data_IF_403450836532
#
_entry.id   IF_403450836532
#
_cell.length_a   1.000
_cell.length_b   1.000
_cell.length_c   1.000
_cell.angle_alpha   90.00
_cell.angle_beta   90.00
_cell.angle_gamma   90.00
#
_symmetry.space_group_name_H-M   'P 1'
#
loop_
_entity.id
_entity.type
_entity.pdbx_description
1 polymer ?
#
# COMPACT_ATOMS: atom_id res chain seq x y z
N UNK A 1 2.43 6.15 -37.20
CA UNK A 1 3.15 6.43 -36.03
C UNK A 1 3.02 7.56 -35.29
N UNK A 2 3.30 7.80 -33.97
CA UNK A 2 2.76 8.69 -32.90
C UNK A 2 3.57 9.85 -33.67
N UNK A 3 2.80 10.87 -32.88
CA UNK A 3 3.51 12.24 -33.05
C UNK A 3 4.91 12.21 -32.12
N UNK A 4 6.13 12.55 -32.28
CA UNK A 4 6.98 12.99 -31.30
C UNK A 4 6.69 13.03 -29.73
N UNK A 5 7.25 12.74 -28.84
CA UNK A 5 6.58 12.97 -27.33
C UNK A 5 5.33 11.81 -27.06
N UNK A 6 4.82 10.80 -27.42
CA UNK A 6 3.71 9.97 -27.77
C UNK A 6 4.12 8.65 -28.23
N UNK A 7 3.51 7.80 -27.14
CA UNK A 7 3.95 5.98 -27.80
C UNK A 7 2.19 5.03 -28.16
N UNK A 8 2.34 4.49 -28.66
CA UNK A 8 0.97 3.31 -28.26
C UNK A 8 1.41 2.04 -27.84
N UNK A 9 0.67 2.10 -27.28
CA UNK A 9 -0.20 0.45 -26.50
C UNK A 9 -0.79 -0.30 -27.25
N UNK A 10 -0.60 -1.29 -27.37
CA UNK A 10 -1.29 -2.78 -27.48
C UNK A 10 -1.99 -3.52 -26.37
N UNK A 11 -3.42 -3.59 -26.45
CA UNK A 11 -4.23 -4.25 -25.59
C UNK A 11 -5.11 -5.43 -26.28
N UNK A 12 -5.44 -6.02 -25.55
CA UNK A 12 -7.10 -6.77 -26.55
C UNK A 12 -7.75 -6.01 -26.14
N UNK A 13 -8.99 -6.50 -27.08
CA UNK A 13 -9.87 -6.12 -27.33
C UNK A 13 -11.12 -5.81 -25.98
N UNK A 14 -10.94 -7.38 -25.53
CA UNK A 14 -11.75 -7.54 -24.64
C UNK A 14 -11.37 -6.82 -23.42
N UNK A 15 -10.05 -5.84 -23.47
CA UNK A 15 -9.40 -5.24 -22.26
C UNK A 15 -9.76 -3.91 -22.01
N UNK A 16 -9.78 -3.66 -23.71
CA UNK A 16 -10.24 -1.93 -24.30
C UNK A 16 -11.51 -1.97 -23.99
N UNK A 17 -12.99 -3.05 -24.20
CA UNK A 17 -14.24 -2.71 -24.41
C UNK A 17 -14.58 -2.19 -22.55
N UNK A 18 -13.83 -3.37 -21.68
CA UNK A 18 -13.97 -3.15 -20.19
C UNK A 18 -13.91 -1.79 -19.86
N UNK A 19 -12.45 -0.94 -20.34
CA UNK A 19 -12.56 0.45 -19.87
C UNK A 19 -13.17 1.32 -20.34
N UNK A 20 -13.55 0.82 -21.52
CA UNK A 20 -14.33 1.80 -22.15
C UNK A 20 -15.48 2.28 -21.95
N UNK A 21 -16.39 0.99 -21.74
CA UNK A 21 -17.15 0.89 -20.76
C UNK A 21 -17.48 1.72 -19.48
N UNK A 22 -16.13 1.80 -18.76
CA UNK A 22 -15.99 2.67 -17.31
C UNK A 22 -16.07 3.74 -17.96
N UNK A 23 -15.51 3.66 -19.03
CA UNK A 23 -15.31 5.61 -19.41
C UNK A 23 -16.35 6.41 -19.63
N UNK A 24 -17.23 5.12 -20.35
CA UNK A 24 -19.02 6.04 -20.69
C UNK A 24 -19.51 6.08 -19.64
N UNK A 25 -20.01 5.21 -18.69
CA UNK A 25 -20.30 5.37 -17.25
C UNK A 25 -19.97 6.63 -16.97
N UNK A 26 -18.51 7.04 -16.63
CA UNK A 26 -18.30 8.39 -15.58
C UNK A 26 -18.28 9.39 -17.07
N UNK A 27 -18.49 9.59 -17.59
CA UNK A 27 -18.53 10.19 -18.63
C UNK A 27 -18.20 11.85 -18.38
N UNK A 28 -19.60 12.03 -17.68
CA UNK A 28 -19.43 13.52 -16.81
C UNK A 28 -18.83 13.80 -16.18
N UNK A 29 -18.74 13.11 -14.89
CA UNK A 29 -17.78 12.87 -13.56
C UNK A 29 -15.96 13.23 -14.25
N UNK A 30 -15.65 12.17 -14.90
CA UNK A 30 -14.37 12.40 -16.09
C UNK A 30 -14.50 14.28 -16.69
N UNK A 31 -15.39 14.68 -17.31
CA UNK A 31 -15.42 16.09 -17.67
C UNK A 31 -15.34 17.46 -17.14
N UNK A 32 -15.84 17.03 -15.72
CA UNK A 32 -15.72 17.71 -14.70
C UNK A 32 -14.26 17.55 -14.06
N UNK A 33 -13.19 16.85 -14.30
CA UNK A 33 -11.49 16.49 -13.99
C UNK A 33 -11.03 16.96 -15.48
N UNK A 34 -11.70 17.36 -16.00
CA UNK A 34 -10.44 17.78 -17.78
C UNK A 34 -10.43 16.32 -18.79
N UNK A 35 -10.91 15.73 -18.04
CA UNK A 35 -10.57 14.21 -19.30
C UNK A 35 -11.86 14.11 -20.20
N UNK A 36 -11.93 14.62 -21.08
CA UNK A 36 -12.57 14.34 -22.22
C UNK A 36 -12.73 13.67 -23.68
N UNK A 37 -11.48 12.47 -23.35
CA UNK A 37 -11.48 11.19 -24.15
C UNK A 37 -11.15 9.85 -23.72
N UNK A 38 -11.44 9.19 -24.06
CA UNK A 38 -10.88 7.83 -24.01
C UNK A 38 -8.99 7.97 -23.66
N UNK A 39 -8.48 8.31 -24.37
CA UNK A 39 -6.87 8.10 -24.35
C UNK A 39 -6.43 9.03 -23.04
N UNK A 40 -7.36 10.15 -23.01
CA UNK A 40 -7.17 10.95 -21.42
C UNK A 40 -7.63 10.33 -20.08
N UNK A 41 -8.83 9.50 -20.19
CA UNK A 41 -8.73 8.42 -19.10
C UNK A 41 -7.92 7.23 -19.15
N UNK A 42 -7.24 7.09 -19.87
CA UNK A 42 -6.60 5.87 -20.06
C UNK A 42 -4.98 6.34 -19.27
N UNK A 43 -4.60 7.83 -19.77
CA UNK A 43 -3.56 8.64 -18.96
C UNK A 43 -3.88 9.05 -17.65
N UNK A 44 -5.30 9.71 -17.30
CA UNK A 44 -5.64 9.76 -15.71
C UNK A 44 -5.02 8.71 -15.29
N UNK A 45 -5.78 7.42 -15.27
CA UNK A 45 -6.28 6.29 -14.80
C UNK A 45 -4.42 6.27 -14.54
N UNK A 46 -3.91 5.99 -15.51
CA UNK A 46 -2.51 5.78 -15.36
C UNK A 46 -1.63 6.61 -14.26
N UNK A 47 -1.63 8.03 -13.99
CA UNK A 47 -1.29 8.86 -13.84
C UNK A 47 -1.42 8.48 -12.35
N UNK A 48 -2.98 8.89 -11.76
CA UNK A 48 -3.60 8.56 -10.56
C UNK A 48 -2.60 7.33 -10.05
N UNK A 49 -2.74 6.08 -10.64
CA UNK A 49 -2.39 5.20 -10.19
C UNK A 49 -0.86 5.18 -9.43
N UNK A 50 -0.23 6.14 -10.85
CA UNK A 50 1.62 6.36 -10.27
C UNK A 50 1.73 7.52 -9.52
N UNK A 51 0.40 7.88 -9.20
CA UNK A 51 0.21 8.91 -7.59
C UNK A 51 0.48 8.27 -6.36
N UNK A 52 -0.78 6.98 -6.64
CA UNK A 52 -1.10 6.47 -5.32
C UNK A 52 0.09 5.49 -5.08
N UNK A 53 0.41 5.33 -6.16
CA UNK A 53 1.95 4.12 -6.17
C UNK A 53 3.03 4.56 -5.73
N UNK A 54 3.40 6.28 -5.86
CA UNK A 54 4.34 7.15 -5.27
C UNK A 54 3.91 7.35 -3.74
N UNK A 55 3.02 7.34 -3.76
CA UNK A 55 1.91 8.00 -2.43
C UNK A 55 2.28 6.15 -1.34
N UNK A 56 2.06 5.28 -1.99
CA UNK A 56 2.28 4.11 -1.17
C UNK A 56 3.49 3.73 -1.47
N UNK A 57 4.56 3.87 -2.22
CA UNK A 57 5.79 3.84 -2.47
C UNK A 57 6.42 4.61 -1.00
N UNK A 58 5.87 6.09 -0.50
CA UNK A 58 5.86 6.93 0.51
C UNK A 58 5.73 6.43 1.53
N UNK A 59 4.40 5.95 1.54
CA UNK A 59 3.77 6.11 2.95
C UNK A 59 3.41 4.66 3.37
N UNK A 60 3.33 3.42 2.82
CA UNK A 60 3.56 2.10 2.36
C UNK A 60 4.97 2.08 3.25
N UNK A 61 5.24 1.05 4.52
CA UNK A 61 5.99 0.60 5.25
C UNK A 61 7.07 0.30 4.71
N UNK A 62 8.35 0.12 4.06
CA UNK A 62 9.09 -0.49 3.33
C UNK A 62 9.57 -1.71 5.04
N UNK A 63 8.96 -2.38 5.13
CA UNK A 63 8.88 -2.79 6.79
C UNK A 63 8.86 -4.49 5.75
N UNK A 64 9.57 -5.28 6.14
CA UNK A 64 9.57 -6.60 5.68
C UNK A 64 9.97 -7.53 7.13
N UNK A 65 8.65 -8.49 7.29
CA UNK A 65 8.82 -9.36 7.84
C UNK A 65 9.97 -10.01 8.17
N UNK A 66 10.79 -10.28 8.93
CA UNK A 66 11.92 -11.11 8.71
C UNK A 66 11.80 -12.77 9.47
N UNK A 67 11.20 -12.54 10.68
CA UNK A 67 10.74 -13.87 11.65
C UNK A 67 10.16 -13.05 12.70
N UNK A 68 9.73 -14.13 13.66
CA UNK A 68 8.47 -14.39 15.15
C UNK A 68 9.31 -15.32 15.98
N UNK A 69 9.88 -14.83 16.97
CA UNK A 69 10.77 -15.35 17.58
C UNK A 69 10.27 -15.30 19.17
N UNK A 70 9.10 -16.14 19.77
CA UNK A 70 8.48 -16.34 20.17
C UNK A 70 7.72 -15.22 20.78
N UNK A 71 8.59 -14.21 21.72
CA UNK A 71 7.61 -13.09 21.68
C UNK A 71 7.93 -11.96 20.91
N UNK A 72 8.86 -11.74 20.28
CA UNK A 72 9.35 -10.96 19.36
C UNK A 72 8.81 -10.66 18.30
N UNK A 73 9.16 -10.18 17.57
CA UNK A 73 8.73 -9.61 15.85
C UNK A 73 10.00 -8.98 15.54
N UNK A 74 10.53 -9.75 14.41
CA UNK A 74 12.21 -8.87 13.83
C UNK A 74 11.35 -8.39 12.48
N UNK A 75 11.55 -7.37 12.23
CA UNK A 75 11.36 -5.85 10.81
C UNK A 75 11.98 -5.61 10.33
N UNK A 76 12.76 -5.47 9.12
CA UNK A 76 13.43 -5.07 8.45
C UNK A 76 13.05 -3.35 8.11
N UNK A 77 13.29 -2.70 8.83
CA UNK A 77 13.23 -1.09 8.20
C UNK A 77 13.77 -1.12 7.46
N UNK A 78 13.33 -0.93 5.95
CA UNK A 78 13.98 -0.43 5.02
C UNK A 78 13.84 1.18 4.82
N UNK A 79 12.97 1.84 5.74
CA UNK A 79 13.32 3.68 5.52
C UNK A 79 14.27 3.63 6.29
N UNK A 80 14.80 3.57 7.55
CA UNK A 80 15.67 3.68 8.20
C UNK A 80 16.86 3.00 7.91
N UNK A 81 17.11 1.88 7.43
CA UNK A 81 18.02 1.13 6.99
C UNK A 81 18.68 0.33 8.08
N UNK A 82 17.61 -0.15 9.12
CA UNK A 82 17.87 -0.89 10.64
C UNK A 82 16.75 -2.17 10.49
N UNK A 83 16.68 -2.56 11.81
CA UNK A 83 16.13 -4.00 12.11
C UNK A 83 15.19 -3.29 13.31
N UNK A 84 14.14 -3.42 13.39
CA UNK A 84 13.47 -3.26 14.40
C UNK A 84 12.95 -4.27 14.87
N UNK A 85 12.89 -4.54 16.26
CA UNK A 85 12.13 -5.61 17.04
C UNK A 85 10.86 -5.04 17.96
N UNK A 86 9.96 -5.65 17.36
CA UNK A 86 8.62 -5.38 18.58
C UNK A 86 8.27 -6.69 19.08
N UNK A 87 8.43 -6.30 20.92
CA UNK A 87 8.29 -7.21 21.71
C UNK A 87 6.95 -7.28 22.42
N UNK A 88 6.68 -8.46 22.86
CA UNK A 88 5.23 -8.45 23.58
C UNK A 88 5.65 -8.17 24.93
N UNK A 89 5.30 -7.23 25.51
CA UNK A 89 5.98 -7.37 26.85
C UNK A 89 4.56 -6.57 27.66
N UNK A 90 4.51 -7.48 29.15
CA UNK A 90 3.22 -7.20 29.98
C UNK A 90 1.98 -7.20 29.33
N UNK A 91 1.63 -7.72 28.36
CA UNK A 91 0.62 -7.91 27.55
C UNK A 91 0.36 -6.72 26.17
N UNK A 92 1.62 -6.22 25.75
CA UNK A 92 1.63 -4.84 25.29
C UNK A 92 3.04 -5.24 23.94
N UNK A 93 2.38 -4.46 22.77
CA UNK A 93 3.61 -4.30 22.39
C UNK A 93 4.31 -2.57 21.70
N UNK A 94 5.73 -3.40 22.19
CA UNK A 94 6.89 -2.32 22.56
C UNK A 94 7.86 -2.32 21.20
N UNK A 95 7.89 -1.37 20.49
CA UNK A 95 8.86 -1.25 19.67
C UNK A 95 10.13 -0.96 20.12
N UNK A 96 11.50 -1.67 20.19
CA UNK A 96 12.80 -1.46 20.63
C UNK A 96 13.55 -0.46 19.74
N UNK A 97 12.44 -0.24 18.43
CA UNK A 97 13.66 0.95 17.37
C UNK A 97 13.17 2.20 17.60
N UNK A 98 11.69 2.71 18.23
CA UNK A 98 11.27 3.94 18.42
C UNK A 98 10.75 4.11 19.72
N UNK A 99 11.36 3.02 20.85
CA UNK A 99 11.66 3.30 22.49
C UNK A 99 9.79 3.46 22.61
N UNK A 100 9.09 3.19 21.81
CA UNK A 100 7.18 3.70 22.12
C UNK A 100 6.31 2.77 21.77
N UNK A 101 5.27 2.53 22.40
CA UNK A 101 3.70 1.70 22.64
C UNK A 101 3.44 1.96 21.45
N UNK A 102 3.18 3.03 20.62
CA UNK A 102 2.89 3.54 19.23
C UNK A 102 3.43 3.99 18.21
N UNK A 103 4.08 3.06 17.27
CA UNK A 103 4.60 3.72 15.96
C UNK A 103 4.21 2.82 14.82
N UNK A 104 4.80 3.02 13.77
CA UNK A 104 4.18 2.79 12.53
C UNK A 104 4.78 1.18 12.37
N UNK A 105 5.72 0.86 13.17
CA UNK A 105 6.24 -0.89 13.00
C UNK A 105 5.23 -1.46 14.18
N UNK A 106 4.77 -0.82 14.91
CA UNK A 106 3.63 -1.81 15.83
C UNK A 106 2.23 -1.80 14.65
N UNK A 107 1.89 -0.69 14.16
CA UNK A 107 0.82 -1.01 13.20
C UNK A 107 1.21 -1.86 12.08
N UNK A 108 2.21 -2.32 11.56
CA UNK A 108 2.91 -3.12 10.59
C UNK A 108 2.34 -4.46 11.48
N UNK A 109 3.38 -4.65 12.44
CA UNK A 109 2.49 -5.73 13.81
C UNK A 109 1.32 -6.50 13.38
N UNK A 110 0.52 -5.27 13.76
CA UNK A 110 -0.56 -6.04 13.77
C UNK A 110 -1.44 -6.38 12.58
N UNK A 111 -0.74 -5.52 11.18
CA UNK A 111 -1.47 -6.06 9.97
C UNK A 111 -0.69 -7.58 9.78
N UNK A 112 0.13 -8.26 10.45
CA UNK A 112 0.36 -9.70 10.06
C UNK A 112 -0.65 -10.10 10.57
N UNK A 113 -1.15 -11.53 9.54
CA UNK A 113 -1.57 -12.43 10.00
C UNK A 113 -1.33 -13.62 10.69
N UNK A 114 -0.17 -14.10 10.98
CA UNK A 114 0.69 -15.14 11.72
C UNK A 114 0.87 -14.04 13.26
N UNK A 115 0.76 -13.21 13.40
CA UNK A 115 1.25 -12.53 14.83
C UNK A 115 -0.02 -12.30 15.00
N UNK A 116 -1.01 -11.32 14.13
CA UNK A 116 -2.36 -11.33 14.80
C UNK A 116 -3.03 -12.15 15.29
N UNK A 117 -2.91 -13.72 15.42
CA UNK A 117 -2.93 -14.83 15.86
C UNK A 117 -2.91 -15.27 17.29
N UNK A 118 -1.43 -14.64 17.06
CA UNK A 118 -0.74 -14.87 18.33
C UNK A 118 -1.26 -13.67 19.79
N UNK A 119 -1.21 -12.65 19.11
CA UNK A 119 -1.86 -11.45 19.65
C UNK A 119 -3.12 -11.47 20.48
N UNK A 120 -3.94 -12.15 19.59
CA UNK A 120 -5.16 -12.50 19.63
C UNK A 120 -5.25 -13.44 21.08
N UNK A 121 -4.46 -14.68 20.73
CA UNK A 121 -4.46 -15.86 21.96
C UNK A 121 -4.08 -15.14 23.23
N UNK A 122 -3.16 -13.87 23.00
CA UNK A 122 -2.54 -13.16 24.21
C UNK A 122 -4.09 -12.28 24.76
N UNK A 123 -4.52 -11.75 24.36
CA UNK A 123 -5.53 -10.81 24.72
C UNK A 123 -5.49 -9.12 24.28
N UNK A 124 -4.02 -9.53 23.27
CA UNK A 124 -3.82 -8.32 23.06
C UNK A 124 -4.28 -7.67 21.88
N UNK A 125 -4.84 -6.52 22.28
CA UNK A 125 -5.61 -5.62 20.22
C UNK A 125 -5.32 -5.11 20.17
N UNK A 126 -5.30 -4.27 19.11
CA UNK A 126 -4.85 -3.23 18.21
C UNK A 126 -5.84 -1.96 18.74
N UNK A 127 -4.92 -0.72 19.37
CA UNK A 127 -5.56 0.39 19.50
C UNK A 127 -6.56 1.25 18.51
N UNK A 128 -7.53 1.22 18.94
CA UNK A 128 -8.47 2.04 17.97
C UNK A 128 -8.10 3.29 17.23
#
# INVERSE_FOLDING_TARGET
>A
MPKAGFKSITISESVYDKFYDVFQKNKDELSMKGVNSFAGYITYMLEDKMQKDKTFARYAPKLEKISVDGDRVIIKDNIKNRIAEVAIQRGELYCQLCEQKNCFHIGFVFSLPDVYEILNSRGIKHPR
#
